data_IF_367192268217
#
_entry.id   IF_367192268217
#
_cell.length_a   1.000
_cell.length_b   1.000
_cell.length_c   1.000
_cell.angle_alpha   90.00
_cell.angle_beta   90.00
_cell.angle_gamma   90.00
#
_symmetry.space_group_name_H-M   'P 1'
#
loop_
_entity.id
_entity.type
_entity.pdbx_description
1 polymer ?
#
# COMPACT_ATOMS: atom_id res chain seq x y z
N UNK A 1 12.39 -24.65 -5.56
CA UNK A 1 11.17 -23.44 -4.57
C UNK A 1 11.37 -23.58 -3.15
N UNK A 2 10.31 -24.47 -2.68
CA UNK A 2 9.64 -24.92 -1.74
C UNK A 2 10.94 -25.20 -0.22
N UNK A 3 11.74 -25.82 -1.04
CA UNK A 3 13.50 -26.05 -0.23
C UNK A 3 13.60 -25.04 0.16
N UNK A 4 14.18 -23.90 -0.85
CA UNK A 4 14.87 -22.62 -0.72
C UNK A 4 14.36 -21.69 0.51
N UNK A 5 12.93 -21.76 0.05
CA UNK A 5 12.00 -21.45 1.32
C UNK A 5 12.37 -21.90 2.44
N UNK A 6 12.22 -23.31 2.62
CA UNK A 6 12.50 -23.61 3.98
C UNK A 6 13.81 -23.36 4.93
N UNK A 7 14.91 -23.61 3.91
CA UNK A 7 16.17 -23.21 4.18
C UNK A 7 16.18 -21.67 4.77
N UNK A 8 15.57 -20.95 4.04
CA UNK A 8 15.99 -19.46 4.33
C UNK A 8 14.92 -19.29 5.84
N UNK A 9 14.02 -20.04 6.10
CA UNK A 9 13.13 -19.74 7.56
C UNK A 9 14.15 -20.46 8.66
N UNK A 10 14.62 -21.39 7.98
CA UNK A 10 15.28 -22.40 9.18
C UNK A 10 17.22 -22.15 9.56
N UNK A 11 17.33 -21.15 8.46
CA UNK A 11 18.44 -20.74 8.92
C UNK A 11 19.60 -22.21 8.42
N UNK A 12 19.34 -23.22 8.02
CA UNK A 12 19.96 -24.54 8.24
C UNK A 12 19.23 -25.24 6.93
N UNK A 13 20.32 -26.33 6.05
CA UNK A 13 19.99 -27.33 4.91
C UNK A 13 19.29 -28.18 6.20
N UNK A 14 20.07 -28.67 7.38
CA UNK A 14 19.33 -29.94 7.96
C UNK A 14 18.14 -30.06 8.95
N UNK A 15 17.83 -28.53 9.53
CA UNK A 15 16.79 -28.45 9.89
C UNK A 15 15.55 -28.96 8.80
N UNK A 16 15.82 -27.58 7.70
CA UNK A 16 15.19 -27.67 6.63
C UNK A 16 14.56 -28.88 6.09
N UNK A 17 15.86 -30.18 5.99
CA UNK A 17 15.45 -31.68 5.52
C UNK A 17 14.67 -32.00 6.73
N UNK A 18 14.72 -32.22 8.39
CA UNK A 18 13.56 -32.66 8.97
C UNK A 18 12.46 -32.10 8.58
N UNK A 19 12.55 -30.82 8.60
CA UNK A 19 10.99 -29.92 8.30
C UNK A 19 10.18 -30.39 7.23
N UNK A 20 10.92 -30.98 6.21
CA UNK A 20 10.31 -31.57 4.91
C UNK A 20 10.32 -32.78 4.61
N UNK A 21 11.12 -33.70 5.97
CA UNK A 21 10.56 -35.12 5.51
C UNK A 21 11.80 -35.83 4.43
N UNK A 22 13.04 -34.76 3.93
CA UNK A 22 13.75 -35.05 2.87
C UNK A 22 15.44 -35.44 3.49
N UNK A 23 16.27 -36.22 2.77
CA UNK A 23 17.46 -36.22 3.40
C UNK A 23 18.23 -34.56 2.96
N UNK A 24 18.96 -33.90 3.57
CA UNK A 24 19.70 -32.82 3.76
C UNK A 24 20.40 -32.67 2.26
N UNK A 25 21.31 -33.69 1.99
CA UNK A 25 22.08 -33.82 0.27
C UNK A 25 20.96 -33.33 -0.73
N UNK A 26 19.92 -34.12 -0.72
CA UNK A 26 18.82 -33.39 -1.57
C UNK A 26 18.44 -31.95 -2.19
N UNK A 27 18.40 -31.80 -0.75
CA UNK A 27 17.98 -30.24 -0.31
C UNK A 27 19.21 -28.93 -1.09
N UNK A 28 20.37 -29.48 -0.73
CA UNK A 28 21.99 -29.18 -0.60
C UNK A 28 21.86 -28.83 -2.41
N UNK A 29 21.95 -30.43 -2.94
CA UNK A 29 21.49 -30.48 -4.49
C UNK A 29 20.47 -29.30 -5.06
N UNK A 30 19.34 -29.58 -5.31
CA UNK A 30 17.96 -28.83 -5.69
C UNK A 30 18.40 -27.32 -5.42
N UNK A 31 18.94 -26.66 -4.53
CA UNK A 31 19.52 -25.77 -4.29
C UNK A 31 20.54 -25.00 -5.56
N UNK A 32 21.66 -26.15 -5.47
CA UNK A 32 22.68 -25.76 -6.40
C UNK A 32 22.62 -25.91 -7.71
N UNK A 33 21.17 -26.90 -8.06
CA UNK A 33 20.94 -26.71 -9.80
C UNK A 33 19.80 -25.34 -9.88
N UNK A 34 19.29 -24.68 -8.76
CA UNK A 34 18.39 -23.75 -8.62
C UNK A 34 19.18 -22.42 -9.26
N UNK A 35 20.48 -22.04 -8.46
CA UNK A 35 20.84 -21.40 -8.54
C UNK A 35 21.87 -21.45 -9.77
N UNK A 36 22.26 -22.71 -10.68
CA UNK A 36 22.92 -22.81 -11.94
C UNK A 36 21.67 -22.55 -12.67
N UNK A 37 20.91 -22.79 -13.21
CA UNK A 37 19.72 -22.50 -13.67
C UNK A 37 19.33 -21.02 -13.68
N UNK A 38 19.43 -20.65 -12.65
CA UNK A 38 19.31 -19.21 -12.61
C UNK A 38 20.62 -17.70 -13.02
N UNK A 39 21.66 -18.43 -12.83
CA UNK A 39 22.97 -17.60 -13.14
C UNK A 39 23.12 -17.11 -11.67
N UNK A 40 22.32 -17.17 -10.31
CA UNK A 40 22.33 -16.26 -9.50
C UNK A 40 23.00 -17.33 -8.12
N UNK A 41 23.44 -16.59 -7.14
CA UNK A 41 23.79 -17.40 -5.87
C UNK A 41 22.55 -17.01 -4.62
N UNK A 42 21.73 -17.79 -4.31
CA UNK A 42 21.05 -17.36 -3.48
C UNK A 42 21.35 -17.40 -2.38
N UNK A 43 22.46 -18.19 -1.64
CA UNK A 43 22.63 -18.58 -0.34
C UNK A 43 24.42 -18.74 -0.22
N UNK A 44 24.41 -18.06 1.06
CA UNK A 44 26.08 -17.91 1.72
C UNK A 44 26.60 -18.75 2.91
N UNK A 45 27.31 -19.12 2.93
CA UNK A 45 28.09 -20.91 4.02
C UNK A 45 28.27 -19.63 4.98
N UNK A 46 27.36 -19.28 6.30
CA UNK A 46 28.61 -18.24 7.26
C UNK A 46 28.75 -19.34 8.60
N UNK A 47 29.36 -19.11 9.19
CA UNK A 47 29.84 -20.01 10.65
C UNK A 47 28.76 -20.06 11.27
N UNK A 48 27.71 -19.59 11.32
CA UNK A 48 26.05 -19.41 11.87
C UNK A 48 24.89 -19.75 11.11
N UNK A 49 25.56 -20.56 9.97
CA UNK A 49 24.38 -21.50 9.05
C UNK A 49 24.16 -20.38 7.97
N UNK A 50 23.27 -20.52 6.79
CA UNK A 50 23.03 -20.13 5.61
C UNK A 50 22.35 -19.08 5.75
N UNK A 51 23.07 -17.81 4.68
CA UNK A 51 22.72 -16.35 5.18
C UNK A 51 21.98 -16.52 3.31
N UNK A 52 20.96 -15.43 3.23
CA UNK A 52 20.92 -15.02 2.02
C UNK A 52 21.58 -13.96 1.34
N UNK A 53 21.68 -13.90 0.14
CA UNK A 53 22.18 -13.08 -0.69
C UNK A 53 21.54 -11.83 -1.23
N UNK A 54 21.84 -10.89 -1.60
CA UNK A 54 21.22 -9.83 -2.24
C UNK A 54 19.86 -10.32 -3.20
N UNK A 55 20.12 -11.02 -4.19
CA UNK A 55 20.15 -11.71 -4.87
C UNK A 55 19.01 -13.17 -4.90
N UNK A 56 19.19 -13.59 -3.75
CA UNK A 56 18.59 -14.32 -2.87
C UNK A 56 17.38 -14.16 -2.36
N UNK A 57 17.33 -12.87 -1.61
CA UNK A 57 16.12 -11.96 -1.12
C UNK A 57 15.09 -11.94 -2.08
N UNK A 58 15.85 -11.20 -3.56
CA UNK A 58 14.80 -11.13 -4.46
C UNK A 58 14.35 -12.45 -4.62
N UNK A 59 15.25 -13.14 -5.34
CA UNK A 59 14.41 -14.55 -5.72
C UNK A 59 13.44 -14.93 -4.89
N UNK A 60 13.64 -15.07 -3.44
CA UNK A 60 13.02 -15.23 -2.82
C UNK A 60 11.38 -15.12 -2.40
N UNK A 61 11.06 -13.57 -2.77
CA UNK A 61 9.80 -13.03 -2.83
C UNK A 61 9.49 -13.43 -4.03
N UNK A 62 9.95 -13.83 -5.08
CA UNK A 62 9.12 -14.47 -6.21
C UNK A 62 8.86 -15.73 -5.87
N UNK A 63 9.26 -16.50 -5.66
CA UNK A 63 9.34 -17.91 -4.91
C UNK A 63 8.27 -18.32 -3.61
N UNK A 64 7.71 -17.31 -2.82
CA UNK A 64 6.72 -17.15 -1.89
C UNK A 64 5.53 -16.82 -2.61
N UNK A 65 5.59 -16.16 -3.74
CA UNK A 65 4.05 -16.00 -4.73
C UNK A 65 3.86 -16.97 -5.62
N UNK A 66 4.76 -17.54 -6.13
CA UNK A 66 4.85 -18.48 -6.88
C UNK A 66 4.34 -19.96 -6.25
N UNK A 67 5.13 -20.75 -5.17
CA UNK A 67 4.54 -21.48 -4.42
C UNK A 67 2.68 -20.89 -3.58
N UNK A 68 2.94 -19.88 -3.28
CA UNK A 68 1.32 -19.21 -2.69
C UNK A 68 0.31 -19.57 -3.59
N UNK A 69 0.48 -19.25 -5.37
CA UNK A 69 -0.16 -19.59 -6.16
C UNK A 69 -0.36 -21.51 -6.06
N UNK A 70 0.61 -21.89 -6.06
CA UNK A 70 0.41 -23.29 -6.23
C UNK A 70 -0.32 -24.01 -5.11
N UNK A 71 -0.03 -23.59 -3.66
CA UNK A 71 -1.02 -24.02 -2.39
C UNK A 71 -2.22 -23.53 -2.85
N UNK A 72 -2.88 -22.13 -3.27
CA UNK A 72 -3.85 -22.01 -3.47
C UNK A 72 -4.94 -22.87 -4.64
N UNK A 73 -4.15 -23.42 -5.65
CA UNK A 73 -4.28 -24.41 -6.78
C UNK A 73 -4.86 -26.06 -6.19
N UNK A 74 -4.03 -26.26 -5.43
CA UNK A 74 -4.18 -27.29 -4.78
C UNK A 74 -5.23 -27.35 -3.56
N UNK A 75 -5.42 -26.23 -2.71
CA UNK A 75 -6.47 -26.23 -1.63
C UNK A 75 -7.73 -26.23 -2.44
N UNK A 76 -7.92 -25.58 -3.53
CA UNK A 76 -9.24 -25.15 -4.34
C UNK A 76 -9.56 -26.69 -4.84
N UNK A 77 -8.78 -27.46 -5.44
CA UNK A 77 -9.16 -28.69 -5.78
C UNK A 77 -9.30 -29.77 -5.02
N UNK A 78 -8.18 -29.84 -3.88
CA UNK A 78 -8.42 -30.74 -2.85
C UNK A 78 -9.56 -30.80 -1.79
N UNK A 79 -9.97 -29.26 -1.38
CA UNK A 79 -11.04 -29.51 -0.05
C UNK A 79 -12.61 -29.56 -0.14
N UNK A 80 -12.92 -28.98 -1.90
CA UNK A 80 -14.09 -29.73 -2.51
C UNK A 80 -15.37 -28.05 -1.90
N UNK A 81 -14.54 -26.98 -1.25
CA UNK A 81 -15.09 -26.19 -0.70
C UNK A 81 -16.38 -25.06 -1.69
N UNK A 82 -17.26 -24.62 -1.21
CA UNK A 82 -18.18 -23.33 -1.93
C UNK A 82 -17.41 -22.35 -2.23
N UNK A 83 -17.53 -22.28 -3.16
CA UNK A 83 -16.49 -20.66 -4.19
C UNK A 83 -16.68 -19.95 -2.98
N UNK A 84 -15.63 -19.53 -2.26
CA UNK A 84 -15.36 -18.81 -1.43
C UNK A 84 -14.78 -17.53 -2.07
N UNK A 85 -15.91 -16.54 -2.18
CA UNK A 85 -15.96 -14.90 -2.73
C UNK A 85 -14.42 -14.42 -2.41
N UNK A 86 -13.27 -14.09 -3.32
CA UNK A 86 -12.32 -13.35 -2.62
C UNK A 86 -12.42 -11.72 -3.44
N UNK A 87 -11.71 -11.40 -2.57
CA UNK A 87 -11.64 -9.36 -2.80
C UNK A 87 -10.12 -9.06 -2.30
N UNK A 88 -9.29 -8.45 -2.97
CA UNK A 88 -7.92 -7.80 -2.06
C UNK A 88 -7.94 -6.18 -2.80
N UNK A 89 -7.93 -5.54 -2.14
CA UNK A 89 -7.42 -4.46 -2.09
C UNK A 89 -6.77 -3.63 -1.31
N UNK A 90 -5.29 -3.03 -2.23
CA UNK A 90 -4.22 -1.76 -1.27
C UNK A 90 -4.30 -1.26 -2.18
N UNK A 91 -4.21 0.36 -0.95
CA UNK A 91 -4.75 1.30 -1.39
C UNK A 91 -3.77 2.70 -0.50
N UNK A 92 -3.85 4.07 -1.08
CA UNK A 92 -3.65 5.24 0.08
C UNK A 92 -4.57 5.36 0.74
N UNK A 93 -4.34 5.93 2.02
CA UNK A 93 -5.19 6.58 3.30
C UNK A 93 -5.81 7.40 2.62
N UNK A 94 -6.97 7.37 1.98
CA UNK A 94 -8.12 7.98 1.74
C UNK A 94 -8.97 7.97 2.10
N UNK A 95 -9.97 8.88 2.66
CA UNK A 95 -11.50 8.56 2.95
C UNK A 95 -12.42 8.50 2.34
N UNK A 96 -12.05 9.06 0.87
CA UNK A 96 -13.31 8.59 -0.13
C UNK A 96 -12.89 7.12 -0.59
N UNK A 97 -12.15 6.56 -0.39
CA UNK A 97 -11.68 4.93 -0.35
C UNK A 97 -11.68 4.16 0.33
N UNK A 98 -11.89 4.67 1.39
CA UNK A 98 -12.59 3.92 3.00
C UNK A 98 -14.00 3.98 2.47
N UNK A 99 -14.75 5.06 2.60
CA UNK A 99 -15.90 5.37 2.34
C UNK A 99 -16.57 4.65 0.88
N UNK A 100 -15.83 4.20 -0.12
CA UNK A 100 -16.24 3.22 -1.39
C UNK A 100 -16.54 1.79 -0.67
N UNK A 101 -14.99 1.44 0.06
CA UNK A 101 -14.90 0.21 0.68
C UNK A 101 -16.55 -0.13 1.74
N UNK A 102 -16.68 0.74 2.48
CA UNK A 102 -17.53 0.11 3.97
C UNK A 102 -19.21 0.41 2.57
N UNK A 103 -19.23 1.28 1.49
CA UNK A 103 -19.89 0.79 0.96
C UNK A 103 -20.75 -0.06 0.28
N UNK A 104 -19.47 -0.82 -0.66
CA UNK A 104 -19.08 -2.20 -1.23
C UNK A 104 -19.23 -3.16 -0.40
N UNK A 105 -18.77 -3.48 1.35
CA UNK A 105 -18.68 -4.06 1.90
C UNK A 105 -20.27 -4.81 2.45
N UNK A 106 -21.36 -3.57 1.81
CA UNK A 106 -22.70 -4.01 2.61
C UNK A 106 -23.27 -5.01 1.28
N UNK A 107 -22.74 -4.69 -0.24
CA UNK A 107 -23.06 -5.96 -1.41
C UNK A 107 -23.09 -7.34 -1.04
N UNK A 108 -21.51 -7.44 -0.07
CA UNK A 108 -21.20 -8.90 -0.04
C UNK A 108 -22.45 -9.55 0.50
N UNK A 109 -22.31 -10.63 -0.12
CA UNK A 109 -23.23 -12.07 0.17
C UNK A 109 -22.81 -12.99 1.43
N UNK A 110 -23.64 -13.53 1.72
CA UNK A 110 -23.58 -14.41 3.22
C UNK A 110 -23.26 -15.50 2.64
N UNK A 111 -22.37 -15.85 1.37
CA UNK A 111 -21.34 -16.83 1.34
C UNK A 111 -20.40 -16.91 1.80
N UNK A 112 -19.07 -17.87 2.28
CA UNK A 112 -18.03 -17.48 2.72
C UNK A 112 -17.53 -16.55 1.49
N UNK A 113 -16.70 -15.89 2.17
CA UNK A 113 -16.18 -14.27 1.85
C UNK A 113 -14.76 -14.10 2.46
N UNK A 114 -13.44 -14.55 1.38
CA UNK A 114 -12.17 -13.57 2.11
C UNK A 114 -12.05 -11.81 1.44
N UNK A 115 -12.25 -10.53 1.85
CA UNK A 115 -11.96 -9.96 1.43
C UNK A 115 -10.54 -9.37 2.48
N UNK A 116 -9.87 -8.58 1.58
CA UNK A 116 -8.42 -7.72 2.03
C UNK A 116 -8.34 -6.28 1.39
N UNK A 117 -8.57 -5.87 2.51
CA UNK A 117 -8.48 -3.89 2.42
C UNK A 117 -7.09 -3.83 3.32
N UNK A 118 -6.21 -3.39 2.44
CA UNK A 118 -5.09 -2.68 3.14
C UNK A 118 -4.58 -1.00 3.24
N UNK A 119 -4.48 -0.30 3.54
CA UNK A 119 -4.31 1.12 3.90
C UNK A 119 -2.49 1.22 3.96
N UNK A 120 -2.44 1.66 2.68
CA UNK A 120 -0.42 2.14 2.60
C UNK A 120 -0.04 3.21 2.49
N UNK A 121 1.22 3.40 1.78
CA UNK A 121 1.81 4.03 0.63
C UNK A 121 1.49 3.43 -0.75
N UNK A 122 1.97 4.05 -1.70
CA UNK A 122 2.23 3.56 -3.33
C UNK A 122 3.34 2.38 -3.81
N UNK A 123 4.27 2.87 -2.54
CA UNK A 123 5.14 1.75 -2.94
C UNK A 123 5.09 -0.03 -2.69
N UNK A 124 4.36 0.57 -1.46
CA UNK A 124 4.04 -1.11 -0.55
C UNK A 124 2.65 -1.58 -1.15
N UNK A 125 1.71 -0.76 -2.15
CA UNK A 125 0.81 -1.17 -3.22
C UNK A 125 1.20 -1.63 -4.14
N UNK A 126 2.33 -1.52 -4.97
CA UNK A 126 3.15 -1.76 -5.62
C UNK A 126 3.44 -3.09 -5.90
N UNK A 127 4.01 -3.62 -4.34
CA UNK A 127 4.95 -4.41 -3.91
C UNK A 127 3.88 -5.72 -3.18
N UNK A 128 2.49 -5.39 -2.82
CA UNK A 128 1.26 -5.97 -2.67
C UNK A 128 0.78 -6.88 -3.74
N UNK A 129 1.05 -6.30 -4.87
CA UNK A 129 0.55 -6.55 -5.79
C UNK A 129 1.26 -7.50 -6.47
N UNK A 130 2.87 -7.44 -6.84
CA UNK A 130 3.95 -7.92 -7.29
C UNK A 130 3.47 -9.02 -6.43
N UNK A 131 3.67 -9.12 -5.01
CA UNK A 131 4.25 -10.56 -4.30
C UNK A 131 3.61 -10.73 -3.29
N UNK A 132 2.30 -9.85 -3.06
CA UNK A 132 0.94 -10.79 -2.08
C UNK A 132 -0.33 -10.79 -2.96
N UNK A 133 0.00 -11.28 -4.18
CA UNK A 133 -1.13 -11.34 -5.06
C UNK A 133 -2.75 -10.02 -5.10
N UNK A 134 -2.14 -9.22 -4.51
CA UNK A 134 -3.40 -8.31 -4.37
C UNK A 134 -4.40 -8.31 -5.79
N UNK A 135 -5.18 -8.03 -5.74
CA UNK A 135 -6.35 -7.99 -7.54
C UNK A 135 -5.81 -6.73 -7.61
N UNK A 136 -6.25 -5.83 -6.83
CA UNK A 136 -6.63 -4.40 -7.00
C UNK A 136 -5.14 -3.11 -6.07
N UNK A 137 -5.23 -2.46 -6.72
CA UNK A 137 -4.25 -1.61 -6.03
C UNK A 137 -4.95 0.17 -6.56
N UNK A 138 -4.67 0.97 -5.83
CA UNK A 138 -4.16 2.53 -6.16
C UNK A 138 -3.23 2.80 -5.67
N UNK A 139 -2.33 3.82 -6.48
CA UNK A 139 -1.45 4.44 -5.98
C UNK A 139 -1.55 5.80 -6.41
N UNK A 140 -1.11 6.54 -5.11
CA UNK A 140 -1.08 8.31 -5.44
C UNK A 140 0.35 8.90 -5.96
N UNK A 141 0.28 10.14 -6.43
CA UNK A 141 1.45 10.30 -6.72
C UNK A 141 1.21 11.66 -7.29
N UNK A 142 2.30 12.93 -7.00
CA UNK A 142 1.99 14.26 -7.63
C UNK A 142 2.64 14.64 -9.14
N UNK A 143 2.03 15.19 -9.72
CA UNK A 143 1.36 15.14 -11.14
C UNK A 143 2.10 15.08 -12.03
N UNK A 144 3.84 15.95 -11.50
CA UNK A 144 5.28 15.90 -11.60
C UNK A 144 5.96 14.58 -12.22
N UNK A 145 5.35 13.35 -11.58
CA UNK A 145 6.00 12.02 -11.63
C UNK A 145 5.19 11.35 -12.81
N UNK A 146 4.14 11.88 -13.69
CA UNK A 146 3.22 11.34 -13.86
C UNK A 146 3.58 10.20 -14.92
N UNK A 147 4.42 10.91 -16.15
CA UNK A 147 5.35 9.91 -16.92
C UNK A 147 6.13 8.56 -16.49
N UNK A 148 6.92 9.00 -15.26
CA UNK A 148 7.19 7.94 -14.61
C UNK A 148 6.68 7.04 -14.16
N UNK A 149 5.83 7.10 -13.14
CA UNK A 149 4.73 6.40 -12.57
C UNK A 149 4.24 5.52 -13.80
N UNK A 150 3.39 5.82 -14.99
CA UNK A 150 2.94 5.12 -16.14
C UNK A 150 3.79 4.19 -16.72
N UNK A 151 5.13 4.57 -16.85
CA UNK A 151 5.87 4.23 -17.81
C UNK A 151 6.95 2.71 -16.99
N UNK A 152 6.77 3.28 -15.89
CA UNK A 152 7.17 1.78 -14.49
C UNK A 152 6.13 1.16 -14.22
N UNK A 153 4.69 1.27 -14.37
CA UNK A 153 3.17 0.88 -14.43
C UNK A 153 3.27 -0.29 -15.56
N UNK A 154 3.22 0.39 -16.60
CA UNK A 154 3.79 -0.65 -18.04
C UNK A 154 4.64 -1.60 -18.03
N UNK A 155 5.83 -1.07 -17.69
CA UNK A 155 7.44 -1.79 -17.39
C UNK A 155 6.86 -2.94 -16.40
N UNK A 156 6.05 -2.72 -14.90
CA UNK A 156 6.03 -3.80 -14.32
C UNK A 156 4.44 -5.00 -14.79
N UNK A 157 3.59 -4.55 -15.90
CA UNK A 157 2.80 -5.21 -16.45
C UNK A 157 1.34 -4.99 -15.55
N UNK A 158 1.12 -3.85 -15.43
CA UNK A 158 0.10 -3.29 -14.68
C UNK A 158 -1.10 -2.13 -16.02
N UNK A 159 -2.24 -2.60 -16.06
CA UNK A 159 -2.99 -1.58 -17.07
C UNK A 159 -3.57 -0.90 -15.32
N UNK A 160 -3.32 0.16 -15.56
CA UNK A 160 -4.30 2.12 -15.01
C UNK A 160 -5.01 2.31 -15.67
N UNK A 161 -5.67 2.91 -14.83
CA UNK A 161 -6.95 3.96 -15.02
C UNK A 161 -7.41 5.21 -14.16
N UNK A 162 -6.84 6.40 -14.46
CA UNK A 162 -7.17 7.60 -13.93
C UNK A 162 -8.48 7.23 -13.00
N UNK A 163 -8.38 8.03 -11.72
CA UNK A 163 -9.62 7.29 -10.36
C UNK A 163 -9.86 9.26 -10.53
N UNK A 164 -8.69 10.25 -10.03
CA UNK A 164 -9.00 11.13 -9.61
C UNK A 164 -7.93 11.94 -9.52
N UNK A 165 -8.11 13.55 -9.89
CA UNK A 165 -7.15 14.33 -9.52
C UNK A 165 -7.47 15.26 -8.62
N UNK A 166 -6.52 15.37 -7.62
CA UNK A 166 -7.05 17.05 -6.75
C UNK A 166 -5.73 17.66 -6.15
N UNK A 167 -5.55 18.51 -5.49
CA UNK A 167 -4.88 19.01 -4.26
C UNK A 167 -5.24 19.03 -3.19
N UNK A 168 -4.12 18.58 -2.08
CA UNK A 168 -3.97 18.70 -1.01
C UNK A 168 -5.06 19.47 -0.05
N UNK A 169 -5.73 19.11 0.80
CA UNK A 169 -6.53 20.23 1.64
C UNK A 169 -5.80 20.06 3.39
N UNK A 170 -5.97 21.15 4.24
CA UNK A 170 -5.51 21.21 5.10
C UNK A 170 -6.62 20.80 6.41
N UNK A 171 -6.54 19.64 7.01
CA UNK A 171 -7.52 19.87 7.93
C UNK A 171 -7.18 19.61 9.34
N UNK A 172 -7.91 20.30 10.16
CA UNK A 172 -7.72 20.91 11.48
C UNK A 172 -8.95 20.82 12.87
N UNK A 173 -8.81 20.42 13.80
CA UNK A 173 -9.71 20.99 15.16
C UNK A 173 -10.68 22.26 14.07
N UNK A 174 -12.08 21.97 14.34
CA UNK A 174 -13.01 23.37 14.25
C UNK A 174 -12.92 24.45 15.47
N UNK A 175 -12.20 23.70 16.68
CA UNK A 175 -11.69 24.90 17.46
C UNK A 175 -9.84 25.41 17.27
N UNK A 176 -9.38 24.98 16.27
CA UNK A 176 -8.26 25.65 15.86
C UNK A 176 -8.45 26.57 15.48
N UNK A 177 -7.43 27.74 15.97
CA UNK A 177 -7.19 29.17 15.30
C UNK A 177 -7.29 29.35 13.70
N UNK A 178 -6.31 28.59 13.24
CA UNK A 178 -6.22 28.25 11.53
C UNK A 178 -7.79 28.41 10.94
N UNK A 179 -8.75 27.46 11.93
CA UNK A 179 -9.99 27.13 11.22
C UNK A 179 -11.12 28.77 10.79
N UNK A 180 -10.64 29.58 12.11
CA UNK A 180 -10.78 30.90 11.84
C UNK A 180 -10.23 31.84 10.63
N UNK A 181 -9.51 31.46 10.10
CA UNK A 181 -8.99 32.42 9.44
C UNK A 181 -9.55 32.58 8.04
N UNK A 182 -10.09 33.33 7.42
CA UNK A 182 -10.61 33.43 5.87
C UNK A 182 -9.83 32.36 4.48
N UNK A 183 -8.63 31.97 4.79
CA UNK A 183 -7.69 32.16 3.96
C UNK A 183 -6.44 31.45 4.80
N UNK A 184 -6.25 30.50 4.72
CA UNK A 184 -4.35 29.68 5.13
C UNK A 184 -3.64 30.06 4.11
N UNK A 185 -2.26 30.67 4.62
CA UNK A 185 -1.12 30.68 4.05
C UNK A 185 0.10 29.35 4.49
N UNK A 186 1.21 29.34 3.79
CA UNK A 186 2.47 28.38 4.14
C UNK A 186 2.81 29.08 5.57
N UNK A 187 2.50 30.49 5.87
CA UNK A 187 3.65 31.44 7.02
C UNK A 187 2.73 30.86 8.23
N UNK A 188 0.99 30.78 8.12
CA UNK A 188 0.40 30.94 9.45
C UNK A 188 0.78 29.49 9.87
N UNK A 189 0.90 28.32 8.94
CA UNK A 189 1.68 26.95 9.31
C UNK A 189 2.44 26.71 10.03
N UNK A 190 3.24 27.63 10.19
CA UNK A 190 4.58 27.92 10.70
C UNK A 190 4.77 27.28 12.32
N UNK A 191 3.83 28.14 12.78
CA UNK A 191 3.53 28.03 14.52
C UNK A 191 2.68 26.88 15.02
N UNK A 192 2.32 26.03 13.85
CA UNK A 192 1.48 24.38 14.19
C UNK A 192 2.33 23.50 13.90
N UNK A 193 1.84 22.66 14.81
CA UNK A 193 2.37 21.18 14.20
C UNK A 193 2.10 20.53 13.03
N UNK A 194 2.65 20.09 12.55
CA UNK A 194 2.25 19.29 11.12
C UNK A 194 2.09 17.57 11.60
N UNK A 195 0.61 16.72 11.81
CA UNK A 195 0.52 15.74 11.64
C UNK A 195 1.12 15.34 9.81
N UNK A 196 1.55 14.17 10.31
CA UNK A 196 2.17 13.48 9.34
C UNK A 196 2.65 12.03 8.74
N UNK A 197 2.17 11.29 8.08
CA UNK A 197 2.18 9.89 7.81
C UNK A 197 3.92 9.60 7.67
N UNK A 198 4.78 8.97 8.13
CA UNK A 198 6.21 8.60 8.46
C UNK A 198 6.75 8.04 6.92
N UNK A 199 5.85 7.81 6.27
CA UNK A 199 6.28 6.50 4.88
C UNK A 199 5.77 7.07 4.15
N UNK A 200 6.04 8.44 3.36
CA UNK A 200 5.62 9.44 1.68
C UNK A 200 6.37 8.28 0.80
N UNK A 201 5.88 8.48 -0.26
CA UNK A 201 6.92 7.57 -1.18
C UNK A 201 6.90 8.63 -2.23
N UNK A 202 8.02 8.57 -3.01
CA UNK A 202 8.64 9.44 -4.38
C UNK A 202 9.71 8.25 -5.08
N UNK A 203 9.51 7.77 -6.37
CA UNK A 203 10.71 6.58 -6.77
C UNK A 203 11.57 7.62 -7.14
N UNK A 204 12.40 6.53 -6.61
CA UNK A 204 13.88 7.35 -7.29
C UNK A 204 14.36 8.36 -6.43
N UNK A 205 13.85 8.38 -4.86
CA UNK A 205 14.35 9.59 -4.40
C UNK A 205 14.60 8.88 -2.89
N UNK A 206 16.15 9.15 -2.48
CA UNK A 206 16.17 9.16 -0.65
C UNK A 206 15.09 8.87 0.37
N UNK A 207 14.77 8.06 1.04
CA UNK A 207 13.35 8.79 1.96
C UNK A 207 13.57 10.10 2.46
N UNK A 208 15.36 10.66 3.26
CA UNK A 208 15.52 11.59 3.71
C UNK A 208 15.02 12.92 2.56
N UNK A 209 15.30 12.52 1.46
CA UNK A 209 14.78 13.90 1.13
C UNK A 209 13.25 13.86 0.08
N UNK A 210 12.45 13.05 -0.39
CA UNK A 210 10.89 12.93 -0.33
C UNK A 210 10.07 13.52 1.16
N UNK A 211 10.98 13.02 2.28
CA UNK A 211 10.20 13.77 3.08
C UNK A 211 10.12 15.09 3.29
N UNK A 212 11.49 15.53 2.65
CA UNK A 212 11.72 17.39 2.74
C UNK A 212 10.78 18.10 1.49
N UNK A 213 10.42 17.32 0.44
CA UNK A 213 9.74 17.59 -1.22
C UNK A 213 8.09 17.53 -0.43
N UNK A 214 7.55 16.41 0.44
CA UNK A 214 6.29 16.38 0.58
C UNK A 214 5.79 17.28 1.51
N UNK A 215 6.86 17.37 2.23
CA UNK A 215 6.64 18.21 3.74
C UNK A 215 7.04 19.71 3.57
N UNK A 216 6.54 20.93 3.52
CA UNK A 216 7.14 21.77 3.18
C UNK A 216 8.66 21.96 4.33
N UNK A 217 8.75 22.28 3.72
CA UNK A 217 10.70 23.10 4.32
C UNK A 217 10.49 24.18 4.94
N UNK A 218 9.53 24.77 5.78
CA UNK A 218 9.11 25.78 6.06
C UNK A 218 8.05 25.49 7.78
N UNK A 219 8.00 24.20 8.08
CA UNK A 219 7.42 23.44 8.83
C UNK A 219 8.63 23.00 9.55
N UNK A 220 8.89 23.36 11.16
CA UNK A 220 9.92 22.68 11.82
C UNK A 220 9.12 21.77 12.72
N UNK A 221 7.84 21.62 13.12
CA UNK A 221 7.46 21.30 14.16
C UNK A 221 6.43 19.74 13.58
N UNK A 222 6.41 18.73 13.62
CA UNK A 222 5.95 17.78 13.02
C UNK A 222 5.57 16.14 14.47
N UNK A 223 4.49 15.21 14.05
CA UNK A 223 4.46 14.46 14.71
C UNK A 223 4.02 13.43 13.66
N UNK A 224 5.05 12.65 13.22
CA UNK A 224 4.51 11.18 12.43
C UNK A 224 3.61 10.24 12.96
N UNK A 225 2.68 9.78 12.58
CA UNK A 225 2.03 8.91 12.62
C UNK A 225 2.06 7.92 11.41
N UNK A 226 2.11 6.35 12.05
CA UNK A 226 2.02 5.34 11.17
C UNK A 226 0.57 4.60 11.09
N UNK A 227 -0.99 4.78 11.98
CA UNK A 227 -2.02 4.53 11.99
C UNK A 227 -2.98 5.78 11.54
N UNK A 228 -3.97 5.71 10.53
CA UNK A 228 -5.15 6.58 10.44
C UNK A 228 -5.84 6.49 11.63
N UNK A 229 -5.88 5.95 12.90
CA UNK A 229 -7.32 6.27 13.85
C UNK A 229 -6.51 7.90 15.09
N UNK A 230 -4.98 7.55 14.54
CA UNK A 230 -3.91 8.54 15.32
C UNK A 230 -4.00 9.89 15.00
N UNK A 231 -4.10 9.98 13.66
CA UNK A 231 -4.41 11.21 13.42
C UNK A 231 -5.59 11.97 13.52
N UNK A 232 -6.92 11.28 13.74
CA UNK A 232 -8.08 11.70 13.83
C UNK A 232 -7.79 12.28 15.26
N UNK A 233 -7.73 11.70 16.53
CA UNK A 233 -7.32 11.88 17.56
C UNK A 233 -6.79 12.48 18.21
N UNK A 234 -5.26 12.93 17.43
CA UNK A 234 -4.86 13.92 17.50
C UNK A 234 -4.82 15.32 16.88
N UNK A 235 -5.84 15.18 16.00
CA UNK A 235 -5.99 16.77 15.42
C UNK A 235 -7.58 16.97 16.34
N UNK A 236 -8.46 16.29 16.89
CA UNK A 236 -9.68 16.37 17.72
C UNK A 236 -9.09 17.15 18.93
N UNK A 237 -7.88 16.58 19.59
CA UNK A 237 -7.42 17.28 20.89
C UNK A 237 -6.65 17.98 20.91
N UNK A 238 -5.56 17.84 19.85
CA UNK A 238 -4.96 19.33 20.07
C UNK A 238 -4.99 20.17 18.68
N UNK A 239 -5.77 21.52 19.23
CA UNK A 239 -6.16 22.38 18.56
C UNK A 239 -4.66 23.26 17.64
N UNK A 240 -3.56 22.90 17.95
CA UNK A 240 -2.61 23.56 17.21
C UNK A 240 -1.58 22.53 16.43
N UNK A 241 -2.86 21.46 15.82
CA UNK A 241 -2.34 20.43 14.84
C UNK A 241 -2.77 20.61 13.61
N UNK A 242 -2.58 20.73 12.73
CA UNK A 242 -2.89 20.22 10.78
C UNK A 242 -2.43 19.46 10.28
N UNK A 243 -2.85 18.77 9.63
CA UNK A 243 -2.89 17.78 8.66
C UNK A 243 -2.95 17.76 6.75
N UNK A 244 -1.66 17.56 6.05
CA UNK A 244 -2.44 17.22 4.26
C UNK A 244 -3.16 16.50 4.25
N UNK A 245 -4.25 16.49 3.63
CA UNK A 245 -4.90 15.35 3.12
C UNK A 245 -5.87 15.36 2.06
N UNK A 246 -5.84 14.62 1.19
CA UNK A 246 -7.02 14.50 0.14
C UNK A 246 -8.38 15.01 0.82
N UNK A 247 -9.01 15.38 -0.21
CA UNK A 247 -10.22 15.93 0.47
C UNK A 247 -11.43 14.71 1.28
N UNK A 248 -11.69 15.66 2.46
CA UNK A 248 -12.43 14.34 3.29
C UNK A 248 -13.96 14.79 3.33
N UNK A 249 -14.93 13.01 2.88
CA UNK A 249 -16.39 13.31 3.52
C UNK A 249 -16.78 14.11 5.01
N UNK A 250 -17.57 15.01 4.46
CA UNK A 250 -18.40 15.83 5.74
C UNK A 250 -18.80 14.84 6.78
N UNK A 251 -19.29 13.92 6.48
CA UNK A 251 -19.49 12.98 7.22
C UNK A 251 -18.55 12.55 8.73
N UNK A 252 -17.28 12.92 8.04
CA UNK A 252 -16.14 12.10 8.99
C UNK A 252 -15.30 13.27 9.20
N UNK A 253 -15.56 14.53 9.07
CA UNK A 253 -15.47 16.04 9.42
C UNK A 253 -15.79 16.43 10.87
N UNK A 254 -17.92 15.82 10.27
CA UNK A 254 -18.62 16.35 10.84
C UNK A 254 -18.35 15.38 12.98
N UNK A 255 -18.11 14.07 12.23
CA UNK A 255 -17.79 12.82 13.29
C UNK A 255 -16.70 13.74 14.89
N UNK A 256 -15.50 13.84 13.94
CA UNK A 256 -14.65 14.14 14.76
C UNK A 256 -13.93 15.83 14.76
N UNK A 257 -15.33 16.46 15.12
CA UNK A 257 -15.33 18.24 14.49
C UNK A 257 -14.30 18.39 14.50
N UNK A 258 -13.73 18.72 13.14
CA UNK A 258 -13.15 18.61 12.19
C UNK A 258 -13.24 19.80 11.00
N UNK A 259 -12.41 20.54 10.53
CA UNK A 259 -13.15 21.37 8.84
C UNK A 259 -11.52 21.27 8.11
N UNK A 260 -11.49 20.97 7.06
CA UNK A 260 -11.05 21.42 5.45
C UNK A 260 -10.54 22.78 4.98
N UNK A 261 -9.78 23.32 4.98
CA UNK A 261 -9.60 24.12 3.78
C UNK A 261 -8.63 24.23 3.26
N UNK A 262 -8.48 25.14 2.11
CA UNK A 262 -7.94 25.39 0.91
C UNK A 262 -6.31 26.27 1.88
N UNK A 263 -4.76 25.76 1.30
CA UNK A 263 -3.78 26.64 1.35
C UNK A 263 -3.92 27.03 0.40
N UNK A 264 -3.52 28.95 0.17
CA UNK A 264 -3.42 29.65 -1.08
C UNK A 264 -2.39 29.39 -2.15
N UNK A 265 -0.97 28.97 -1.05
CA UNK A 265 -0.19 28.66 -2.23
C UNK A 265 0.35 27.39 -2.83
N UNK A 266 -0.81 26.40 -2.28
CA UNK A 266 -0.92 25.13 -2.66
C UNK A 266 -1.45 24.58 -4.18
N UNK A 267 -0.78 24.62 -5.04
CA UNK A 267 -1.13 24.21 -6.53
C UNK A 267 -0.73 23.02 -6.95
N UNK A 268 -0.59 21.76 -6.01
CA UNK A 268 0.72 20.27 -6.56
C UNK A 268 -0.93 19.80 -6.19
N UNK A 269 -0.75 19.24 -8.18
CA UNK A 269 -1.82 18.39 -8.37
C UNK A 269 -1.13 16.92 -7.86
N UNK A 270 -2.10 15.75 -7.39
CA UNK A 270 -1.81 14.60 -6.77
C UNK A 270 -3.01 13.88 -8.01
N UNK A 271 -2.38 12.59 -8.64
CA UNK A 271 -3.39 11.49 -9.21
C UNK A 271 -3.63 10.43 -8.31
N UNK A 272 -4.72 9.91 -8.48
CA UNK A 272 -4.97 8.27 -8.15
C UNK A 272 -5.28 7.89 -9.25
N UNK A 273 -4.41 6.62 -9.20
CA UNK A 273 -4.68 5.79 -9.97
C UNK A 273 -5.27 4.52 -10.12
N UNK A 274 -6.30 3.86 -10.24
CA UNK A 274 -6.45 2.47 -10.20
C UNK A 274 -5.78 1.20 -10.83
N UNK A 275 -5.17 0.19 -10.57
CA UNK A 275 -4.18 -0.79 -11.16
C UNK A 275 -4.34 -1.95 -10.95
N UNK A 276 -3.92 -2.89 -11.82
CA UNK A 276 -4.52 -3.87 -11.95
C UNK A 276 -3.17 -5.01 -12.77
N UNK A 277 -3.06 -6.05 -12.77
CA UNK A 277 -2.02 -7.19 -13.73
C UNK A 277 -2.88 -6.86 -14.85
N UNK A 278 -1.68 -7.05 -15.86
CA UNK A 278 -2.51 -7.29 -17.69
C UNK A 278 -2.78 -8.30 -17.56
N UNK A 279 -4.19 -8.52 -18.39
CA UNK A 279 -4.33 -9.57 -18.63
C UNK A 279 -5.65 -10.11 -17.33
N UNK A 280 -5.85 -9.00 -16.61
CA UNK A 280 -6.35 -9.86 -15.13
C UNK A 280 -7.87 -9.32 -15.28
N UNK A 281 -8.66 -10.46 -15.48
CA UNK A 281 -9.97 -9.89 -15.82
C UNK A 281 -11.23 -9.53 -14.45
N UNK A 282 -11.43 -8.41 -14.34
CA UNK A 282 -12.37 -8.06 -13.23
C UNK A 282 -13.29 -8.96 -12.60
N UNK A 283 -13.49 -9.44 -11.74
CA UNK A 283 -14.88 -10.49 -10.93
C UNK A 283 -15.32 -9.43 -10.83
N UNK A 284 -17.12 -9.74 -10.32
CA UNK A 284 -17.52 -9.13 -10.35
C UNK A 284 -17.60 -8.29 -8.89
N UNK A 285 -17.00 -8.49 -7.56
CA UNK A 285 -16.52 -7.79 -6.96
C UNK A 285 -15.86 -6.78 -7.12
N UNK A 286 -15.04 -6.93 -8.23
CA UNK A 286 -13.83 -5.72 -8.52
C UNK A 286 -14.78 -4.35 -9.27
N UNK A 287 -15.63 -4.94 -9.56
CA UNK A 287 -16.60 -3.78 -10.62
C UNK A 287 -17.54 -3.52 -9.63
N UNK A 288 -18.34 -4.03 -9.06
CA UNK A 288 -19.08 -3.60 -7.98
C UNK A 288 -18.24 -2.59 -6.58
N UNK A 289 -16.93 -2.77 -6.35
CA UNK A 289 -15.88 -1.85 -5.48
C UNK A 289 -15.86 -0.50 -6.48
N UNK A 290 -15.95 -0.42 -7.67
CA UNK A 290 -15.41 0.40 -8.76
C UNK A 290 -16.84 1.39 -8.88
N UNK A 291 -17.84 0.89 -8.69
CA UNK A 291 -18.92 1.69 -9.06
C UNK A 291 -18.69 2.33 -7.63
N UNK A 292 -18.33 1.65 -6.50
CA UNK A 292 -18.56 2.31 -5.26
C UNK A 292 -17.51 3.58 -4.92
N UNK A 293 -16.62 3.11 -5.89
CA UNK A 293 -15.19 4.35 -5.65
C UNK A 293 -15.68 5.61 -6.60
N UNK A 294 -16.43 5.11 -8.00
CA UNK A 294 -16.67 6.25 -8.48
C UNK A 294 -17.81 7.09 -8.47
N UNK A 295 -18.61 6.55 -7.39
CA UNK A 295 -19.88 7.29 -6.38
C UNK A 295 -19.27 8.33 -5.32
N UNK A 296 -18.34 7.41 -4.83
CA UNK A 296 -17.84 8.00 -3.32
C UNK A 296 -16.80 9.44 -4.26
N UNK A 297 -16.04 9.15 -5.26
CA UNK A 297 -15.34 9.88 -5.83
C UNK A 297 -15.99 11.29 -5.98
N UNK A 298 -17.04 11.14 -7.05
CA UNK A 298 -18.10 12.11 -7.07
C UNK A 298 -18.81 12.59 -6.38
N UNK A 299 -19.05 12.56 -5.30
CA UNK A 299 -19.19 13.28 -4.06
C UNK A 299 -18.29 14.12 -3.25
N UNK A 300 -17.10 13.81 -3.77
CA UNK A 300 -15.69 14.71 -2.75
C UNK A 300 -15.29 15.28 -3.08
N UNK A 301 -15.11 15.06 -5.10
CA UNK A 301 -14.04 15.44 -5.72
C UNK A 301 -14.27 16.27 -6.75
#
# INVERSE_FOLDING_TARGET
MKQALEVAKSGSINKAAEVLLVAAPNISRSIKELESDLGITIFERTQNGMKLTPDGEEFLDFARSIVGQIDRVENYYKKGHPRKQTFSLSAPRASYVCEAFAEFSKSLSKEAAEIIYKETNSQRTLNNMITHDYKLGIVRYAENYDMYFKAMLEEKGFTYELITEFTYKIIMSKDSPLAKLDAISSENLREYIEIAHADPYVPSMPVSKVVKEELSGEIDRRIFVFERTSQFELLTRNTDTFMWVSPIPQSLLDRYDLVQKDCTENRKIYKDLLIYKNGYKLSKLDRQFITCLTEAKRKYM
#
